data_IF_673878617849
#
_entry.id   IF_673878617849
#
_cell.length_a   1.000
_cell.length_b   1.000
_cell.length_c   1.000
_cell.angle_alpha   90.00
_cell.angle_beta   90.00
_cell.angle_gamma   90.00
#
_symmetry.space_group_name_H-M   'P 1'
#
loop_
_entity.id
_entity.type
_entity.pdbx_description
1 polymer ?
#
# COMPACT_ATOMS: atom_id res chain seq x y z
N UNK A 1 14.82 13.54 -20.10
CA UNK A 1 14.89 12.54 -19.52
C UNK A 1 15.89 11.56 -18.85
N UNK A 2 16.50 10.59 -19.67
CA UNK A 2 17.56 10.05 -19.10
C UNK A 2 18.72 10.64 -18.08
N UNK A 3 19.35 11.83 -18.71
CA UNK A 3 20.53 12.25 -18.31
C UNK A 3 19.92 13.39 -16.85
N UNK A 4 18.55 13.75 -16.85
CA UNK A 4 17.84 14.38 -15.73
C UNK A 4 18.00 13.19 -14.38
N UNK A 5 17.22 12.23 -15.06
CA UNK A 5 17.55 10.90 -14.15
C UNK A 5 19.08 10.51 -13.71
N UNK A 6 19.48 9.78 -14.57
CA UNK A 6 21.46 10.22 -14.44
C UNK A 6 21.56 10.92 -13.50
N UNK A 7 21.49 12.10 -13.37
CA UNK A 7 22.07 12.87 -12.42
C UNK A 7 21.01 12.87 -11.31
N UNK A 8 20.13 12.74 -10.76
CA UNK A 8 19.34 12.68 -9.65
C UNK A 8 20.58 11.54 -8.53
N UNK A 9 20.54 9.95 -8.88
CA UNK A 9 21.10 9.20 -8.54
C UNK A 9 22.84 9.60 -8.50
N UNK A 10 23.76 10.59 -8.74
CA UNK A 10 24.77 11.10 -8.78
C UNK A 10 24.72 11.36 -7.19
N UNK A 11 26.10 11.76 -6.86
CA UNK A 11 26.04 12.34 -5.47
C UNK A 11 25.60 14.32 -4.94
N UNK A 12 25.42 14.24 -3.86
CA UNK A 12 24.75 15.86 -3.51
C UNK A 12 23.93 15.59 -2.62
N UNK A 13 23.43 16.81 -2.05
CA UNK A 13 22.38 17.18 -0.71
C UNK A 13 21.53 16.30 -0.79
N UNK A 14 21.35 15.48 0.42
CA UNK A 14 20.33 14.18 0.51
C UNK A 14 19.39 14.96 0.94
N UNK A 15 19.05 15.80 1.41
CA UNK A 15 17.74 16.69 2.01
C UNK A 15 17.39 17.61 0.78
N UNK A 16 17.69 17.73 -0.48
CA UNK A 16 17.61 18.50 -1.64
C UNK A 16 16.08 17.66 -2.23
N UNK A 17 14.74 18.60 -1.84
CA UNK A 17 13.84 18.75 -2.38
C UNK A 17 13.39 18.89 -3.93
N UNK A 18 13.31 17.47 -4.24
CA UNK A 18 13.54 17.27 -5.50
C UNK A 18 12.07 16.88 -6.52
N UNK A 19 10.76 16.79 -5.16
CA UNK A 19 9.50 16.96 -5.55
C UNK A 19 8.52 17.21 -4.46
N UNK A 20 7.18 17.98 -4.63
CA UNK A 20 6.00 18.44 -3.45
C UNK A 20 5.01 18.17 -3.74
N UNK A 21 4.42 17.24 -3.53
CA UNK A 21 2.82 16.96 -4.28
C UNK A 21 1.99 16.01 -3.03
N UNK A 22 1.01 16.18 -3.32
CA UNK A 22 -0.14 15.71 -1.90
C UNK A 22 0.24 15.57 -0.70
N UNK A 23 0.99 16.82 -0.18
CA UNK A 23 1.47 16.74 1.10
C UNK A 23 2.43 16.01 1.69
N UNK A 24 3.59 15.14 0.21
CA UNK A 24 4.33 14.91 0.81
C UNK A 24 5.49 15.30 -0.08
N UNK A 25 6.87 15.20 0.51
CA UNK A 25 7.99 16.02 -0.45
C UNK A 25 8.93 14.44 -0.24
N UNK A 26 9.04 14.28 -1.33
CA UNK A 26 10.29 13.59 -2.08
C UNK A 26 11.92 14.15 -2.16
N UNK A 27 12.88 14.05 -1.24
CA UNK A 27 14.02 14.20 -1.26
C UNK A 27 14.62 13.68 -2.34
N UNK A 28 15.93 14.07 -2.32
CA UNK A 28 16.91 13.55 -3.08
C UNK A 28 17.44 11.84 -2.45
N UNK A 29 17.48 11.66 -0.86
CA UNK A 29 17.73 10.44 -0.28
C UNK A 29 16.76 9.73 -0.48
N UNK A 30 15.24 10.03 -0.46
CA UNK A 30 13.99 9.23 -0.88
C UNK A 30 14.48 8.73 -2.59
N UNK A 31 14.34 9.29 -3.19
CA UNK A 31 15.20 8.84 -4.96
C UNK A 31 16.19 8.13 -4.95
N UNK A 32 16.97 8.13 -4.00
CA UNK A 32 18.09 7.01 -4.56
C UNK A 32 17.68 6.30 -3.41
N UNK A 33 16.80 5.64 -2.87
CA UNK A 33 15.97 4.29 -2.46
C UNK A 33 15.61 3.78 -3.66
N UNK A 34 15.41 4.24 -4.93
CA UNK A 34 15.20 3.42 -6.39
C UNK A 34 16.59 2.91 -6.98
N UNK A 35 17.66 3.59 -6.30
CA UNK A 35 18.93 3.03 -7.42
C UNK A 35 19.48 1.74 -6.67
N UNK A 36 19.68 1.11 -8.46
CA UNK A 36 20.24 -0.29 -7.98
C UNK A 36 19.47 -1.48 -7.10
N UNK A 37 18.32 -1.93 -7.72
CA UNK A 37 18.02 -2.81 -7.59
C UNK A 37 17.00 -2.83 -5.88
N UNK A 38 17.46 -1.36 -5.49
CA UNK A 38 16.83 -1.61 -3.98
C UNK A 38 15.31 -1.26 -4.31
N UNK A 39 14.86 -2.46 -3.85
CA UNK A 39 13.16 -2.70 -3.50
C UNK A 39 11.86 -2.27 -4.43
N UNK A 40 12.41 -1.47 -5.13
CA UNK A 40 11.09 -1.26 -6.64
C UNK A 40 12.38 -1.99 -7.87
N UNK A 41 12.18 -2.93 -8.17
CA UNK A 41 12.59 -3.56 -9.54
C UNK A 41 11.12 -4.01 -10.16
N UNK A 42 11.42 -3.12 -11.44
CA UNK A 42 10.66 -3.28 -12.70
C UNK A 42 10.59 -4.59 -13.03
N UNK A 43 10.88 -5.27 -13.07
CA UNK A 43 10.61 -6.93 -13.13
C UNK A 43 9.86 -7.91 -12.34
N UNK A 44 8.98 -7.01 -11.50
CA UNK A 44 8.22 -8.01 -10.90
C UNK A 44 7.32 -8.61 -11.75
N UNK A 45 7.64 -9.82 -12.18
CA UNK A 45 6.47 -11.11 -12.57
C UNK A 45 5.54 -10.85 -10.99
N UNK A 46 4.09 -10.05 -11.38
CA UNK A 46 3.62 -10.32 -10.31
C UNK A 46 2.59 -11.02 -10.22
N UNK A 47 3.10 -12.07 -9.46
CA UNK A 47 2.73 -13.62 -9.09
C UNK A 47 1.47 -12.84 -8.23
N UNK A 48 0.83 -13.21 -8.97
CA UNK A 48 -1.13 -12.98 -8.37
C UNK A 48 -0.84 -14.18 -7.63
N UNK A 49 -0.95 -14.22 -6.57
CA UNK A 49 -1.75 -16.01 -5.78
C UNK A 49 -2.58 -16.05 -6.61
N UNK A 50 -2.39 -17.14 -6.62
CA UNK A 50 -3.10 -18.69 -7.29
C UNK A 50 -4.66 -17.82 -7.22
N UNK A 51 -4.87 -17.71 -5.72
CA UNK A 51 -5.92 -17.55 -4.78
C UNK A 51 -6.67 -16.01 -4.85
N UNK A 52 -7.63 -15.56 -5.86
CA UNK A 52 -8.42 -14.11 -5.79
C UNK A 52 -9.27 -14.68 -4.62
N UNK A 53 -9.24 -14.06 -3.30
CA UNK A 53 -10.44 -14.87 -2.35
C UNK A 53 -12.00 -13.85 -2.93
N UNK A 54 -12.93 -14.34 -3.26
CA UNK A 54 -14.25 -13.92 -3.18
C UNK A 54 -14.76 -13.19 -1.98
N UNK A 55 -15.26 -12.18 -2.01
CA UNK A 55 -16.81 -11.70 -1.20
C UNK A 55 -18.03 -10.93 -1.21
N UNK A 56 -18.80 -11.48 -0.63
CA UNK A 56 -19.96 -10.09 -0.76
C UNK A 56 -19.55 -9.01 -0.45
N UNK A 57 -20.08 -7.81 -1.09
CA UNK A 57 -19.65 -6.65 -0.25
C UNK A 57 -21.11 -6.33 0.88
N UNK A 58 -20.08 -6.16 1.85
CA UNK A 58 -21.26 -5.91 2.96
C UNK A 58 -20.76 -4.55 3.26
N UNK A 59 -21.95 -3.95 4.15
CA UNK A 59 -22.05 -2.16 4.97
C UNK A 59 -20.73 -1.97 5.56
N UNK A 60 -20.35 -0.65 6.08
CA UNK A 60 -19.15 -0.74 6.35
C UNK A 60 -18.56 -1.47 7.96
N UNK A 61 -19.95 -1.52 8.62
CA UNK A 61 -19.69 -1.83 10.17
C UNK A 61 -19.42 -3.67 9.91
N UNK A 62 -19.83 -4.31 8.46
CA UNK A 62 -19.93 -5.64 8.73
C UNK A 62 -18.51 -6.27 8.15
N UNK A 63 -18.18 -5.51 7.31
CA UNK A 63 -16.52 -5.29 6.46
C UNK A 63 -15.29 -5.19 7.10
N UNK A 64 -15.39 -4.70 8.20
CA UNK A 64 -14.20 -4.76 9.36
C UNK A 64 -14.46 -5.21 10.67
N UNK A 65 -15.92 -5.37 10.59
CA UNK A 65 -16.19 -6.19 11.77
C UNK A 65 -16.48 -7.75 12.09
N UNK A 66 -15.85 -8.09 11.08
CA UNK A 66 -16.27 -9.60 11.15
C UNK A 66 -15.02 -10.60 11.49
N UNK A 67 -13.98 -9.43 11.99
CA UNK A 67 -12.26 -10.05 12.05
C UNK A 67 -12.41 -9.99 14.02
N UNK A 68 -13.46 -10.38 14.39
CA UNK A 68 -13.42 -10.70 15.77
C UNK A 68 -14.07 -12.08 16.47
N UNK A 69 -13.27 -12.84 15.97
CA UNK A 69 -13.39 -14.96 16.91
C UNK A 69 -11.81 -15.05 17.19
N UNK A 70 -11.53 -14.20 18.32
CA UNK A 70 -10.51 -15.19 19.12
C UNK A 70 -8.95 -15.24 18.07
N UNK A 71 -8.18 -15.11 18.76
CA UNK A 71 -6.85 -15.32 18.78
C UNK A 71 -5.50 -15.00 18.10
N UNK A 72 -5.35 -13.62 18.85
CA UNK A 72 -3.55 -12.78 18.37
C UNK A 72 -3.30 -11.93 19.33
N UNK A 73 -3.59 -12.49 20.74
CA UNK A 73 -2.63 -11.93 22.29
C UNK A 73 -1.73 -12.63 22.27
N UNK A 74 -0.88 -11.29 22.09
CA UNK A 74 0.86 -11.92 22.22
C UNK A 74 1.32 -12.03 21.12
N UNK A 75 2.04 -11.03 20.24
CA UNK A 75 3.30 -10.91 19.59
C UNK A 75 3.65 -9.28 20.48
N UNK A 76 4.42 -9.14 21.69
CA UNK A 76 4.99 -7.43 21.62
C UNK A 76 5.56 -6.87 20.40
N UNK A 77 4.94 -6.10 19.81
CA UNK A 77 5.70 -4.98 18.67
C UNK A 77 5.78 -4.02 19.59
N UNK A 78 7.32 -3.85 19.49
CA UNK A 78 7.75 -2.64 20.03
C UNK A 78 7.30 -1.30 19.09
N UNK A 79 6.65 -0.32 19.22
CA UNK A 79 6.37 0.90 18.26
C UNK A 79 7.44 1.51 18.09
N UNK A 80 8.66 1.27 17.51
CA UNK A 80 10.16 1.88 17.06
C UNK A 80 11.03 1.67 15.79
N UNK A 81 10.29 0.78 15.28
CA UNK A 81 10.94 0.46 13.74
C UNK A 81 10.03 0.64 12.48
N UNK A 82 9.63 1.08 12.49
CA UNK A 82 8.89 1.27 10.94
C UNK A 82 10.28 1.97 10.10
N UNK A 83 11.01 0.99 9.73
CA UNK A 83 12.05 1.24 8.86
C UNK A 83 11.60 2.15 7.25
N UNK A 84 11.83 3.50 7.49
CA UNK A 84 11.24 5.11 6.67
C UNK A 84 11.56 4.44 5.40
N UNK A 85 13.02 3.88 5.32
CA UNK A 85 12.93 3.65 3.39
C UNK A 85 12.58 2.99 2.36
N UNK A 86 11.89 3.87 1.76
CA UNK A 86 10.93 3.34 0.50
C UNK A 86 9.17 4.13 0.79
N UNK A 87 9.14 4.48 2.06
CA UNK A 87 7.72 4.53 2.39
C UNK A 87 6.86 5.84 1.75
N UNK A 88 7.50 6.48 1.90
CA UNK A 88 7.53 7.94 1.15
C UNK A 88 7.65 8.02 -0.19
N UNK A 89 8.57 7.06 -1.12
CA UNK A 89 8.15 6.85 -2.28
C UNK A 89 6.79 6.15 -2.91
N UNK A 90 6.93 4.92 -2.42
CA UNK A 90 5.40 3.79 -2.74
C UNK A 90 4.31 5.15 -1.81
N UNK A 91 4.15 5.52 -0.88
CA UNK A 91 3.34 6.69 -0.26
C UNK A 91 2.92 7.29 -1.76
N UNK A 92 3.99 7.93 -2.45
CA UNK A 92 3.71 9.32 -3.52
C UNK A 92 3.07 8.67 -4.37
N UNK A 93 4.14 7.45 -5.24
CA UNK A 93 3.38 6.47 -5.98
C UNK A 93 2.13 6.65 -6.23
N UNK A 94 1.23 5.67 -4.96
CA UNK A 94 0.01 5.77 -4.87
C UNK A 94 -0.79 6.56 -4.72
N UNK A 95 -0.87 7.91 -4.55
CA UNK A 95 -1.15 9.51 -4.80
C UNK A 95 -1.30 9.47 -6.31
N UNK A 96 0.02 9.15 -6.94
CA UNK A 96 -0.06 9.09 -8.48
C UNK A 96 -1.48 8.56 -9.04
N UNK A 97 -1.51 7.29 -8.73
CA UNK A 97 -2.17 6.33 -8.91
C UNK A 97 -3.72 6.85 -9.09
N UNK A 98 -3.95 7.63 -7.46
CA UNK A 98 -5.24 7.99 -7.17
C UNK A 98 -5.38 9.13 -8.11
N UNK A 99 -4.35 10.14 -8.49
CA UNK A 99 -4.42 11.07 -9.17
C UNK A 99 -4.78 10.97 -10.34
N UNK A 100 -4.64 9.58 -11.18
CA UNK A 100 -4.42 9.30 -12.37
C UNK A 100 -5.48 8.42 -13.03
N UNK A 101 -6.19 8.23 -11.71
CA UNK A 101 -7.84 7.50 -11.76
C UNK A 101 -8.78 8.36 -12.02
N UNK A 102 -8.56 9.65 -12.06
CA UNK A 102 -9.65 10.50 -12.32
C UNK A 102 -9.74 10.83 -13.96
N UNK A 103 -9.22 10.09 -14.62
CA UNK A 103 -9.70 10.00 -15.38
C UNK A 103 -10.73 9.75 -15.87
N UNK A 104 -11.49 9.99 -16.80
CA UNK A 104 -12.95 9.13 -16.82
C UNK A 104 -13.27 7.85 -17.36
N UNK A 105 -11.89 7.51 -18.82
CA UNK A 105 -11.72 6.38 -18.69
C UNK A 105 -11.29 5.04 -18.16
N UNK A 106 -10.27 5.34 -16.57
CA UNK A 106 -9.81 4.86 -16.12
C UNK A 106 -10.91 4.20 -14.64
N UNK A 107 -10.30 3.32 -14.16
CA UNK A 107 -11.24 2.70 -12.73
C UNK A 107 -11.14 3.40 -11.74
N UNK A 108 -11.85 4.11 -11.29
CA UNK A 108 -11.70 5.02 -9.68
C UNK A 108 -10.83 4.16 -9.04
N UNK A 109 -9.77 4.71 -8.83
CA UNK A 109 -8.73 4.31 -7.62
C UNK A 109 -8.97 5.29 -5.60
N UNK A 110 -8.87 4.18 -4.49
CA UNK A 110 -8.58 4.90 -3.41
C UNK A 110 -7.49 3.66 -2.73
N UNK A 111 -6.39 4.50 -2.31
CA UNK A 111 -4.95 3.88 -2.26
C UNK A 111 -4.54 4.30 -0.36
N UNK A 112 -4.51 3.12 0.16
CA UNK A 112 -4.09 3.60 1.66
C UNK A 112 -3.17 3.72 1.48
N UNK A 113 -2.31 4.71 2.74
CA UNK A 113 -1.00 4.69 2.66
C UNK A 113 -0.21 3.61 3.63
N UNK A 114 0.91 3.25 3.34
CA UNK A 114 2.25 2.01 3.80
C UNK A 114 1.86 1.80 5.08
N UNK A 115 1.10 2.45 5.94
CA UNK A 115 1.05 2.36 7.47
C UNK A 115 -0.47 1.57 7.98
N UNK A 116 -1.35 1.41 6.82
CA UNK A 116 -2.77 1.46 7.46
C UNK A 116 -2.65 0.24 7.62
N UNK A 117 -2.32 -1.07 6.86
CA UNK A 117 -2.79 -2.22 6.66
C UNK A 117 -2.16 -2.62 8.07
N UNK A 118 -0.66 -2.49 8.43
CA UNK A 118 0.12 -2.63 9.80
C UNK A 118 -0.58 -2.34 11.32
N UNK A 119 -0.95 -1.12 10.81
CA UNK A 119 -2.17 -0.41 12.30
C UNK A 119 -3.47 -1.46 11.83
N UNK A 120 -3.97 -1.53 11.22
CA UNK A 120 -5.48 -2.77 11.04
C UNK A 120 -4.53 -4.03 11.50
N UNK A 121 -3.63 -5.02 11.48
CA UNK A 121 -3.21 -6.18 11.81
C UNK A 121 -3.09 -6.05 13.35
N UNK A 122 -2.65 -4.89 13.77
CA UNK A 122 -1.84 -5.17 14.89
C UNK A 122 -2.80 -4.49 16.07
N UNK A 123 -3.76 -3.50 15.71
CA UNK A 123 -4.53 -2.68 17.23
C UNK A 123 -5.58 -2.79 16.02
N UNK A 124 -6.42 -3.60 14.89
CA UNK A 124 -7.82 -3.63 14.83
C UNK A 124 -8.52 -2.48 14.06
N UNK A 125 -9.65 -2.96 13.85
CA UNK A 125 -10.00 -1.93 12.76
C UNK A 125 -10.78 -0.69 14.06
N UNK A 126 -10.64 -0.75 15.02
CA UNK A 126 -11.53 0.43 15.81
C UNK A 126 -10.34 1.32 15.57
N UNK A 127 -8.72 1.19 15.48
CA UNK A 127 -7.62 1.97 15.54
C UNK A 127 -7.75 2.84 14.16
N UNK A 128 -8.20 2.02 13.20
CA UNK A 128 -7.86 2.64 11.67
C UNK A 128 -9.15 3.08 11.40
N UNK A 129 -10.86 3.12 12.35
CA UNK A 129 -11.99 3.69 11.70
C UNK A 129 -11.83 4.78 11.37
N UNK A 130 -11.17 5.99 11.39
CA UNK A 130 -11.26 7.52 11.93
C UNK A 130 -10.46 7.45 10.06
N UNK A 131 -9.45 6.52 9.74
CA UNK A 131 -8.77 6.93 8.53
C UNK A 131 -9.58 7.33 7.14
N UNK A 132 -10.81 6.76 7.02
CA UNK A 132 -11.84 6.78 6.37
C UNK A 132 -12.66 7.52 6.44
N UNK A 133 -12.66 8.37 7.82
CA UNK A 133 -13.80 9.96 8.32
C UNK A 133 -14.80 10.01 6.60
N UNK A 134 -13.18 10.58 5.75
CA UNK A 134 -13.64 11.78 4.72
C UNK A 134 -13.88 11.37 3.36
N UNK A 135 -13.46 9.72 3.28
CA UNK A 135 -13.68 8.98 2.22
C UNK A 135 -14.52 7.61 2.25
N UNK A 136 -15.65 7.97 1.28
CA UNK A 136 -15.83 6.69 0.88
C UNK A 136 -15.24 5.37 -0.35
N UNK A 137 -14.78 4.75 0.80
CA UNK A 137 -14.19 3.75 -0.07
C UNK A 137 -14.59 2.72 -0.67
N UNK A 138 -16.14 2.55 -0.49
CA UNK A 138 -16.75 1.70 -1.36
C UNK A 138 -16.99 2.18 -2.80
N UNK A 139 -17.65 3.50 -3.05
CA UNK A 139 -17.53 4.12 -4.11
C UNK A 139 -16.60 4.11 -5.03
N UNK A 140 -15.59 3.43 -5.11
CA UNK A 140 -14.48 3.35 -5.86
C UNK A 140 -14.53 1.86 -6.67
N UNK A 141 -13.58 1.69 -7.67
CA UNK A 141 -13.61 0.33 -8.44
C UNK A 141 -12.19 -0.61 -7.53
N UNK A 142 -11.36 0.46 -7.71
CA UNK A 142 -10.16 -0.31 -6.72
C UNK A 142 -9.81 0.34 -5.58
N UNK A 143 -9.24 -0.52 -4.56
CA UNK A 143 -9.04 -0.36 -3.19
C UNK A 143 -7.30 -0.83 -3.57
N UNK A 144 -6.39 -0.24 -3.14
CA UNK A 144 -4.93 -0.29 -3.16
C UNK A 144 -4.30 -0.50 -1.42
N UNK A 145 -3.89 -1.50 -1.68
CA UNK A 145 -3.26 -1.71 0.36
C UNK A 145 -1.83 -2.01 0.20
N UNK A 146 -0.76 -1.05 -0.11
CA UNK A 146 0.52 -1.28 -0.25
C UNK A 146 0.83 -2.32 1.52
N UNK A 147 1.23 -3.43 1.76
CA UNK A 147 1.28 -4.48 2.91
C UNK A 147 3.43 -4.19 2.80
N UNK A 148 3.67 -4.08 4.16
CA UNK A 148 5.14 -3.95 4.67
C UNK A 148 5.42 -5.14 5.43
N UNK A 149 6.34 -5.85 5.19
CA UNK A 149 6.51 -7.60 5.68
C UNK A 149 7.99 -7.57 6.30
N UNK A 150 8.81 -6.38 6.22
CA UNK A 150 9.58 -5.96 7.05
C UNK A 150 10.72 -5.44 6.27
N UNK A 151 11.20 -5.96 5.66
CA UNK A 151 11.70 -5.76 3.84
C UNK A 151 11.56 -6.46 2.90
N UNK A 152 10.20 -6.16 2.99
CA UNK A 152 9.32 -6.71 1.44
C UNK A 152 8.14 -5.78 1.33
N UNK A 153 8.27 -5.61 0.05
CA UNK A 153 6.47 -5.17 -0.17
C UNK A 153 5.96 -5.99 -0.91
N UNK A 154 4.62 -5.84 -0.60
CA UNK A 154 3.66 -6.19 -1.66
C UNK A 154 2.53 -5.64 -1.19
N UNK A 155 1.08 -5.95 -2.14
CA UNK A 155 -0.06 -5.45 -2.37
C UNK A 155 -1.32 -6.29 -2.59
N UNK A 156 -1.86 -5.85 -1.40
CA UNK A 156 -3.50 -6.13 -1.96
C UNK A 156 -4.06 -5.36 -2.74
N UNK A 157 -5.32 -6.06 -3.38
CA UNK A 157 -6.16 -5.06 -4.48
C UNK A 157 -7.46 -5.56 -4.01
N UNK A 158 -8.32 -4.81 -3.44
CA UNK A 158 -9.83 -4.85 -3.72
C UNK A 158 -10.28 -4.71 -4.92
N UNK A 159 -11.26 -5.40 -5.51
CA UNK A 159 -11.79 -4.90 -6.56
C UNK A 159 -13.15 -5.09 -6.68
N UNK A 160 -13.52 -3.83 -6.00
CA UNK A 160 -15.24 -3.80 -6.29
C UNK A 160 -15.93 -4.70 -7.12
N UNK A 161 -15.57 -4.29 -8.49
CA UNK A 161 -16.49 -4.82 -9.62
C UNK A 161 -16.25 -5.90 -9.62
N UNK A 162 -15.27 -6.80 -9.37
CA UNK A 162 -15.14 -7.94 -9.37
C UNK A 162 -15.51 -8.46 -8.12
N UNK A 163 -15.74 -8.24 -7.03
CA UNK A 163 -15.96 -8.34 -5.44
C UNK A 163 -14.97 -9.44 -5.13
N UNK A 164 -13.39 -8.74 -5.62
CA UNK A 164 -12.30 -10.25 -5.21
C UNK A 164 -11.48 -9.21 -4.04
N UNK A 165 -10.41 -10.06 -3.48
CA UNK A 165 -9.26 -9.73 -2.89
C UNK A 165 -7.98 -10.31 -3.73
N UNK A 166 -7.40 -9.63 -4.11
CA UNK A 166 -5.88 -9.66 -4.53
C UNK A 166 -4.73 -9.70 -3.97
N UNK A 167 -3.79 -10.63 -3.37
CA UNK A 167 -2.66 -10.11 -3.58
C UNK A 167 -1.65 -10.27 -4.43
N UNK A 168 -0.83 -9.84 -4.45
CA UNK A 168 0.22 -9.48 -4.97
C UNK A 168 2.15 -9.56 -4.49
N UNK A 169 3.00 -10.49 -4.70
CA UNK A 169 4.22 -10.81 -4.21
C UNK A 169 5.53 -10.93 -5.52
N UNK A 170 5.84 -10.01 -5.76
CA UNK A 170 7.22 -10.35 -6.49
C UNK A 170 8.17 -11.24 -6.08
N UNK A 171 7.66 -12.08 -4.98
CA UNK A 171 8.34 -13.10 -4.46
C UNK A 171 7.98 -14.25 -4.42
N UNK A 172 6.85 -13.92 -4.82
CA UNK A 172 5.89 -15.77 -5.22
C UNK A 172 5.17 -16.19 -3.70
N UNK A 173 5.07 -15.02 -2.50
CA UNK A 173 4.67 -15.66 -1.62
C UNK A 173 3.15 -15.19 -1.80
N UNK A 174 2.96 -16.54 -0.84
CA UNK A 174 1.26 -16.87 -0.39
C UNK A 174 0.72 -15.83 0.34
N UNK A 175 0.17 -15.11 0.93
CA UNK A 175 -0.52 -14.46 2.15
C UNK A 175 -2.05 -14.17 2.16
N UNK A 176 -2.79 -15.78 2.02
CA UNK A 176 -4.15 -15.19 2.55
C UNK A 176 -4.99 -14.85 3.65
N UNK A 177 -3.30 -14.64 4.72
CA UNK A 177 -4.16 -13.91 6.28
C UNK A 177 -4.29 -12.49 5.61
N UNK A 178 -3.47 -12.15 4.92
CA UNK A 178 -3.39 -10.63 4.65
C UNK A 178 -4.77 -10.37 3.68
N UNK A 179 -5.47 -11.04 2.77
CA UNK A 179 -6.47 -10.97 2.40
C UNK A 179 -7.55 -11.33 3.47
N UNK A 180 -7.84 -12.40 4.14
CA UNK A 180 -8.83 -12.11 5.34
C UNK A 180 -9.00 -10.77 6.31
N UNK A 181 -7.70 -10.39 6.71
CA UNK A 181 -7.46 -9.01 7.43
C UNK A 181 -8.11 -8.08 7.01
N UNK A 182 -8.58 -7.67 5.65
CA UNK A 182 -9.08 -7.47 4.79
C UNK A 182 -10.63 -7.25 4.36
N UNK A 183 -11.03 -8.24 4.69
CA UNK A 183 -12.46 -8.84 4.30
C UNK A 183 -13.51 -8.28 5.64
#
# INVERSE_FOLDING_TARGET
MEKEIKSLFRGGNQDEVLSEAFRLTITRKDIQTLNNLNWLNDEVQTQKSPFSTPFRQLGKEKWMGGVLGEGIRGLGFQPGAINPWGSSIINFYMNLLMERSKDKDLPTVHAFNTFFFTKLKTAGYQAVKRWTKKVDIFSVDLLLVPIHLGVHWCLAVVDFRKKTITYYDSMGGINSEACRILL
#
